data_IF_805038931429
#
_entry.id   IF_805038931429
#
_cell.length_a   1.000
_cell.length_b   1.000
_cell.length_c   1.000
_cell.angle_alpha   90.00
_cell.angle_beta   90.00
_cell.angle_gamma   90.00
#
_symmetry.space_group_name_H-M   'P 1'
#
loop_
_entity.id
_entity.type
_entity.pdbx_description
1 polymer ?
#
# COMPACT_ATOMS: atom_id res chain seq x y z
N UNK A 1 -36.59 -31.01 -1.23
CA UNK A 1 -37.54 -30.60 -0.29
C UNK A 1 -37.00 -29.46 0.49
N UNK A 2 -37.92 -28.13 0.36
CA UNK A 2 -37.37 -26.96 0.71
C UNK A 2 -38.31 -26.58 2.48
N UNK A 3 -37.40 -26.45 3.03
CA UNK A 3 -37.49 -25.33 4.13
C UNK A 3 -37.70 -24.15 4.33
N UNK A 4 -38.63 -23.62 4.61
CA UNK A 4 -38.67 -22.08 5.02
C UNK A 4 -39.11 -22.08 6.39
N UNK A 5 -37.90 -21.01 6.72
CA UNK A 5 -38.34 -20.81 8.03
C UNK A 5 -38.17 -19.11 8.22
N UNK A 6 -39.21 -18.82 8.78
CA UNK A 6 -39.88 -16.98 8.83
C UNK A 6 -39.08 -15.84 9.89
N UNK A 7 -39.00 -16.83 11.18
CA UNK A 7 -38.25 -16.41 11.93
C UNK A 7 -38.42 -17.70 12.91
N UNK A 8 -37.22 -17.45 14.08
CA UNK A 8 -37.41 -18.12 15.04
C UNK A 8 -37.05 -17.03 16.11
N UNK A 9 -37.83 -17.55 17.23
CA UNK A 9 -37.97 -17.12 18.39
C UNK A 9 -37.23 -17.76 19.83
N UNK A 10 -35.94 -17.03 20.12
CA UNK A 10 -35.83 -18.21 21.40
C UNK A 10 -36.52 -17.39 23.01
N UNK A 11 -36.81 -17.85 23.79
CA UNK A 11 -37.33 -17.48 25.07
C UNK A 11 -36.40 -18.07 26.18
N UNK A 12 -35.96 -17.42 27.06
CA UNK A 12 -35.10 -17.64 28.18
C UNK A 12 -35.72 -18.04 28.99
N UNK A 13 -36.06 -19.61 29.87
CA UNK A 13 -36.85 -19.19 31.39
C UNK A 13 -36.23 -18.32 32.41
N UNK A 14 -36.73 -17.84 32.83
CA UNK A 14 -36.66 -17.03 34.15
C UNK A 14 -37.08 -17.45 35.45
N UNK A 15 -37.24 -18.39 35.41
CA UNK A 15 -38.13 -18.92 36.58
C UNK A 15 -37.68 -19.19 37.70
N UNK A 16 -37.99 -18.73 38.72
CA UNK A 16 -37.06 -19.17 39.83
C UNK A 16 -37.70 -20.60 40.59
N UNK A 17 -38.05 -21.53 39.63
CA UNK A 17 -38.20 -23.08 40.09
C UNK A 17 -36.57 -23.94 39.82
N UNK A 18 -36.22 -22.82 38.81
CA UNK A 18 -35.13 -24.02 37.85
C UNK A 18 -33.56 -23.93 38.99
N UNK A 19 -32.93 -25.27 38.81
CA UNK A 19 -31.96 -25.47 39.53
C UNK A 19 -31.01 -24.74 39.64
N UNK A 20 -29.76 -24.29 40.50
CA UNK A 20 -29.01 -23.45 41.14
C UNK A 20 -27.72 -23.56 39.53
N UNK A 21 -27.66 -24.60 39.14
CA UNK A 21 -27.11 -24.78 37.84
C UNK A 21 -27.62 -24.78 36.44
N UNK A 22 -28.45 -24.11 36.27
CA UNK A 22 -29.33 -23.54 35.17
C UNK A 22 -29.19 -21.93 34.67
N UNK A 23 -27.40 -22.76 33.86
CA UNK A 23 -26.72 -21.10 33.65
C UNK A 23 -26.89 -20.87 32.43
N UNK A 24 -28.55 -20.55 32.14
CA UNK A 24 -28.54 -19.32 30.84
C UNK A 24 -28.35 -17.79 31.44
N UNK A 25 -27.04 -18.26 31.22
CA UNK A 25 -25.90 -16.36 31.84
C UNK A 25 -26.71 -15.08 30.60
N UNK A 26 -26.81 -14.17 30.85
CA UNK A 26 -27.65 -13.03 29.94
C UNK A 26 -26.40 -11.59 30.04
N UNK A 27 -26.00 -11.77 28.92
CA UNK A 27 -25.23 -10.71 28.59
C UNK A 27 -24.48 -10.82 27.29
N UNK A 28 -23.15 -10.24 26.69
CA UNK A 28 -22.50 -10.07 25.50
C UNK A 28 -21.41 -11.35 25.39
N UNK A 29 -20.84 -11.74 26.59
CA UNK A 29 -19.45 -12.25 26.91
C UNK A 29 -19.83 -12.60 28.73
N UNK A 30 -20.04 -13.93 28.90
CA UNK A 30 -20.31 -14.51 30.31
C UNK A 30 -19.34 -15.22 30.32
N UNK A 31 -18.68 -14.51 31.65
CA UNK A 31 -17.78 -15.77 32.08
C UNK A 31 -17.76 -17.46 32.53
N UNK A 32 -19.03 -17.80 32.14
CA UNK A 32 -19.43 -19.11 32.05
C UNK A 32 -19.41 -20.23 31.03
N UNK A 33 -18.95 -18.92 29.60
CA UNK A 33 -18.97 -19.16 28.28
C UNK A 33 -17.88 -19.39 27.98
N UNK A 34 -17.41 -19.99 26.76
CA UNK A 34 -16.24 -20.00 26.14
C UNK A 34 -15.86 -18.70 25.26
N UNK A 35 -14.43 -18.35 25.91
CA UNK A 35 -13.80 -17.01 24.87
C UNK A 35 -14.35 -17.11 23.39
N UNK A 36 -13.60 -15.96 22.78
CA UNK A 36 -13.52 -15.97 21.45
C UNK A 36 -12.76 -16.67 21.34
N UNK A 37 -11.20 -16.59 22.07
CA UNK A 37 -9.81 -16.95 21.74
C UNK A 37 -9.96 -18.55 22.11
N UNK A 38 -10.86 -19.33 23.27
CA UNK A 38 -11.06 -20.76 23.37
C UNK A 38 -11.67 -21.18 22.20
N UNK A 39 -12.79 -20.92 21.49
CA UNK A 39 -13.71 -21.02 20.23
C UNK A 39 -12.57 -21.26 19.17
N UNK A 40 -11.90 -20.29 18.57
CA UNK A 40 -11.01 -20.14 17.47
C UNK A 40 -9.92 -21.12 17.71
N UNK A 41 -9.34 -21.23 19.07
CA UNK A 41 -8.47 -22.59 19.45
C UNK A 41 -8.64 -23.91 18.99
N UNK A 42 -10.06 -23.94 19.55
CA UNK A 42 -10.92 -25.58 19.02
C UNK A 42 -11.60 -25.55 18.11
N UNK A 43 -11.64 -25.02 17.19
CA UNK A 43 -12.51 -24.87 15.79
C UNK A 43 -12.86 -26.17 15.70
N UNK A 44 -11.76 -27.63 15.59
CA UNK A 44 -12.37 -28.49 15.27
C UNK A 44 -13.80 -29.15 16.12
N UNK A 45 -14.15 -28.70 17.13
CA UNK A 45 -14.94 -29.25 17.88
C UNK A 45 -16.52 -28.71 17.61
N UNK A 46 -16.09 -27.69 16.85
CA UNK A 46 -17.40 -26.42 16.50
C UNK A 46 -17.70 -26.88 14.70
N UNK A 47 -17.01 -27.45 13.78
CA UNK A 47 -17.25 -27.57 12.18
C UNK A 47 -17.02 -29.19 12.66
N UNK A 48 -17.76 -29.48 11.57
CA UNK A 48 -17.66 -31.08 10.69
C UNK A 48 -17.07 -30.77 9.54
N UNK A 49 -17.06 -32.07 8.79
CA UNK A 49 -17.19 -32.04 7.37
C UNK A 49 -18.50 -31.89 6.11
N UNK A 50 -19.35 -31.47 7.15
CA UNK A 50 -20.87 -31.16 6.41
C UNK A 50 -21.36 -29.72 6.62
N UNK A 51 -20.51 -28.85 8.16
CA UNK A 51 -20.70 -27.98 8.28
C UNK A 51 -19.46 -26.92 8.94
N UNK A 52 -18.87 -26.37 7.95
CA UNK A 52 -17.39 -25.65 8.06
C UNK A 52 -17.86 -24.49 8.74
N UNK A 53 -16.58 -24.06 9.53
CA UNK A 53 -16.79 -22.41 9.92
C UNK A 53 -16.50 -21.73 8.90
N UNK A 54 -17.78 -20.69 8.77
CA UNK A 54 -17.50 -19.79 7.94
C UNK A 54 -17.53 -18.26 8.36
N UNK A 55 -16.71 -17.49 7.91
CA UNK A 55 -16.93 -15.90 8.14
C UNK A 55 -17.66 -14.78 7.44
N UNK A 56 -18.93 -14.77 8.25
CA UNK A 56 -19.97 -14.19 7.90
C UNK A 56 -19.32 -12.96 7.59
N UNK A 57 -19.41 -12.46 6.12
CA UNK A 57 -19.33 -10.83 5.77
C UNK A 57 -21.06 -10.40 5.64
N UNK A 58 -21.04 -9.39 6.57
CA UNK A 58 -22.73 -8.61 6.08
C UNK A 58 -23.40 -9.50 7.20
N UNK A 59 -24.91 -9.07 6.34
CA UNK A 59 -26.31 -9.22 6.88
C UNK A 59 -26.51 -8.76 8.22
N UNK A 60 -25.88 -8.01 8.62
CA UNK A 60 -26.34 -7.50 10.15
C UNK A 60 -27.57 -6.71 9.69
N UNK A 61 -28.87 -5.91 10.15
CA UNK A 61 -29.63 -5.33 10.47
C UNK A 61 -29.22 -4.10 10.27
N UNK A 62 -29.82 -3.25 9.22
CA UNK A 62 -29.25 -2.01 8.91
C UNK A 62 -30.24 -0.99 8.50
N UNK A 63 -30.57 0.71 9.05
CA UNK A 63 -31.45 1.13 8.55
C UNK A 63 -30.90 2.25 7.34
N UNK A 64 -29.21 2.50 7.01
CA UNK A 64 -28.86 3.18 6.25
C UNK A 64 -27.29 2.73 6.30
N UNK A 65 -26.81 3.38 4.96
CA UNK A 65 -25.07 2.50 4.71
C UNK A 65 -23.98 3.14 5.88
N UNK A 66 -24.61 4.27 7.04
CA UNK A 66 -23.70 3.95 7.75
C UNK A 66 -23.60 2.75 8.90
N UNK A 67 -24.58 2.45 9.03
CA UNK A 67 -24.83 1.22 10.11
C UNK A 67 -23.74 -0.08 9.75
N UNK A 68 -22.84 0.22 8.46
CA UNK A 68 -22.57 -0.94 7.97
C UNK A 68 -20.88 -0.34 7.20
N UNK A 69 -20.58 0.85 8.04
CA UNK A 69 -19.39 1.76 7.73
C UNK A 69 -18.77 1.73 8.64
N UNK A 70 -17.41 1.59 8.43
CA UNK A 70 -16.26 2.11 9.80
C UNK A 70 -16.44 3.87 9.54
N UNK A 71 -16.79 4.25 11.38
CA UNK A 71 -16.69 5.57 11.46
C UNK A 71 -18.25 6.44 11.16
N UNK A 72 -19.30 5.90 10.39
CA UNK A 72 -20.57 6.37 10.03
C UNK A 72 -20.82 7.91 10.60
N UNK A 73 -21.60 7.73 11.41
CA UNK A 73 -22.29 9.24 11.92
C UNK A 73 -21.71 9.25 13.03
N UNK A 74 -20.84 8.28 13.74
CA UNK A 74 -19.49 8.85 14.80
C UNK A 74 -18.49 9.29 14.77
N UNK A 75 -17.69 8.86 13.70
CA UNK A 75 -16.35 8.98 13.23
C UNK A 75 -15.97 10.29 12.04
N UNK A 76 -14.70 10.62 12.42
CA UNK A 76 -14.18 11.73 12.01
C UNK A 76 -14.05 11.87 10.60
N UNK A 77 -13.51 10.34 10.03
CA UNK A 77 -12.99 10.20 9.08
C UNK A 77 -14.19 8.83 8.66
N UNK A 78 -15.43 8.75 7.78
CA UNK A 78 -16.03 7.36 7.20
C UNK A 78 -15.57 7.02 6.25
N UNK A 79 -15.19 5.66 6.70
CA UNK A 79 -14.25 4.68 5.20
C UNK A 79 -15.55 3.65 4.95
N UNK A 80 -16.26 3.93 3.64
CA UNK A 80 -17.69 2.93 3.59
C UNK A 80 -16.85 1.74 3.11
N UNK A 81 -16.94 0.76 4.10
CA UNK A 81 -16.99 -0.62 4.39
C UNK A 81 -17.83 -1.50 3.80
N UNK A 82 -18.90 -1.01 4.27
CA UNK A 82 -20.38 -1.80 3.50
C UNK A 82 -21.80 -0.81 3.19
N UNK A 83 -22.78 -1.60 2.30
CA UNK A 83 -23.65 -0.69 2.18
C UNK A 83 -25.01 -1.51 3.11
N UNK A 84 -26.42 -0.41 3.21
CA UNK A 84 -27.08 -1.11 3.32
C UNK A 84 -28.29 -1.69 2.34
N UNK A 85 -28.63 -2.90 1.84
CA UNK A 85 -29.30 -3.68 0.87
C UNK A 85 -30.53 -4.08 1.71
N UNK A 86 -31.55 -3.90 1.30
CA UNK A 86 -32.79 -4.56 1.88
C UNK A 86 -32.42 -5.02 3.51
N UNK A 87 -32.47 -3.48 4.07
CA UNK A 87 -32.30 -3.69 5.66
C UNK A 87 -31.04 -4.53 6.05
N UNK A 88 -29.90 -5.18 5.17
CA UNK A 88 -28.97 -6.12 5.35
C UNK A 88 -28.21 -5.27 4.85
N UNK A 89 -26.86 -5.71 5.63
CA UNK A 89 -25.30 -4.72 5.29
C UNK A 89 -24.68 -5.84 4.23
N UNK A 90 -24.05 -5.22 3.33
CA UNK A 90 -23.34 -5.58 2.51
C UNK A 90 -22.50 -5.59 2.47
N UNK A 91 -21.01 -6.19 2.28
CA UNK A 91 -19.36 -5.58 2.48
C UNK A 91 -19.17 -5.05 1.35
N UNK A 92 -18.91 -4.30 0.78
CA UNK A 92 -18.20 -3.47 -0.22
C UNK A 92 -17.01 -4.54 -0.88
N UNK A 93 -16.15 -4.59 0.02
CA UNK A 93 -15.16 -5.62 -0.64
C UNK A 93 -14.90 -6.92 -0.05
N UNK A 94 -13.89 -7.69 -0.82
CA UNK A 94 -13.62 -8.81 0.41
C UNK A 94 -12.72 -8.85 1.25
N UNK A 95 -11.74 -7.82 1.66
CA UNK A 95 -11.15 -7.36 2.84
C UNK A 95 -12.00 -7.08 3.97
N UNK A 96 -13.38 -6.96 3.65
CA UNK A 96 -13.89 -6.49 4.78
C UNK A 96 -14.94 -7.55 5.56
N UNK A 97 -15.69 -7.78 6.53
CA UNK A 97 -15.89 -8.87 6.69
C UNK A 97 -16.84 -8.54 8.57
N UNK A 98 -17.66 -9.73 8.81
CA UNK A 98 -18.60 -9.29 10.20
C UNK A 98 -19.66 -8.81 9.74
N UNK A 99 -20.77 -9.15 10.44
CA UNK A 99 -22.19 -8.82 10.09
C UNK A 99 -22.18 -7.20 9.87
N UNK A 100 -21.54 -6.08 9.91
CA UNK A 100 -21.19 -5.08 9.49
C UNK A 100 -20.61 -4.15 8.62
N UNK A 101 -19.93 -5.54 8.23
CA UNK A 101 -19.04 -4.94 7.26
C UNK A 101 -17.68 -4.28 8.17
N UNK A 102 -17.57 -4.16 9.31
CA UNK A 102 -16.44 -3.12 10.41
C UNK A 102 -15.04 -3.94 10.27
N UNK A 103 -15.04 -5.74 10.34
CA UNK A 103 -13.71 -6.07 10.74
C UNK A 103 -13.22 -6.24 9.49
N UNK A 104 -11.69 -6.00 9.55
CA UNK A 104 -10.94 -6.01 8.23
C UNK A 104 -10.64 -7.59 8.41
N UNK A 105 -10.77 -8.22 7.48
CA UNK A 105 -10.14 -10.03 7.04
C UNK A 105 -8.81 -9.77 6.17
N UNK A 106 -7.58 -10.25 7.13
CA UNK A 106 -6.80 -10.58 6.79
C UNK A 106 -7.08 -12.42 6.14
N UNK A 107 -6.86 -12.37 4.90
CA UNK A 107 -7.27 -13.92 4.03
C UNK A 107 -5.93 -15.14 4.32
N UNK A 108 -6.78 -15.73 5.55
CA UNK A 108 -6.23 -16.80 6.10
C UNK A 108 -6.91 -17.83 6.29
N UNK A 109 -7.61 -18.57 5.14
CA UNK A 109 -7.87 -19.70 4.43
C UNK A 109 -7.76 -20.38 3.52
N UNK A 110 -6.63 -21.34 3.10
CA UNK A 110 -6.21 -22.75 2.03
C UNK A 110 -7.81 -22.07 0.47
N UNK A 111 -6.51 -21.64 -0.22
CA UNK A 111 -7.14 -22.13 -1.57
C UNK A 111 -5.91 -21.83 -2.00
N UNK A 112 -5.66 -21.83 -3.41
CA UNK A 112 -4.35 -21.60 -4.01
C UNK A 112 -4.90 -20.75 -5.03
N UNK A 113 -5.61 -20.11 -4.99
CA UNK A 113 -5.82 -18.86 -6.16
C UNK A 113 -5.85 -17.70 -5.47
N UNK A 114 -5.23 -16.87 -5.52
CA UNK A 114 -4.75 -15.54 -5.72
C UNK A 114 -5.18 -14.51 -4.36
N UNK A 115 -3.64 -14.82 -3.90
CA UNK A 115 -3.75 -14.17 -3.06
C UNK A 115 -3.54 -12.29 -3.47
N UNK A 116 -3.85 -12.16 -4.58
CA UNK A 116 -3.93 -10.86 -5.30
C UNK A 116 -5.09 -9.80 -5.76
N UNK A 117 -5.95 -10.39 -4.84
CA UNK A 117 -7.41 -9.76 -5.11
C UNK A 117 -8.15 -9.10 -3.46
N UNK A 118 -7.32 -9.66 -2.79
CA UNK A 118 -7.83 -8.86 -1.24
C UNK A 118 -7.01 -8.03 -0.12
N UNK A 119 -5.61 -7.52 -0.69
CA UNK A 119 -5.14 -6.85 -0.22
C UNK A 119 -5.98 -4.92 0.04
N UNK A 120 -5.72 -4.47 0.39
CA UNK A 120 -5.56 -2.69 0.63
C UNK A 120 -5.22 -2.30 -0.26
N UNK A 121 -5.28 -1.43 -0.88
CA UNK A 121 -4.58 -0.64 -2.02
C UNK A 121 -5.44 -0.30 -3.57
N UNK A 122 -5.20 0.39 -4.53
CA UNK A 122 -5.54 0.45 -5.46
C UNK A 122 -5.28 -1.14 -6.34
N UNK A 123 -6.33 -1.23 -7.56
CA UNK A 123 -6.08 -2.51 -8.15
C UNK A 123 -4.04 -2.75 -8.73
N UNK A 124 -3.99 -4.12 -8.23
CA UNK A 124 -2.92 -3.77 -8.33
C UNK A 124 -2.33 -3.33 -9.85
N UNK A 125 -2.82 -4.10 -10.88
CA UNK A 125 -2.57 -3.31 -12.14
C UNK A 125 -2.69 -2.25 -12.54
N UNK A 126 -3.33 -1.29 -11.58
CA UNK A 126 -3.07 0.03 -11.55
C UNK A 126 -1.45 0.63 -10.58
N UNK A 127 -1.17 -0.15 -10.13
CA UNK A 127 -0.15 0.11 -9.07
C UNK A 127 1.33 -0.55 -10.21
N UNK A 128 1.07 -1.33 -10.72
CA UNK A 128 1.88 -2.25 -11.60
C UNK A 128 2.24 -0.82 -12.83
N UNK A 129 1.09 -0.91 -13.47
CA UNK A 129 1.24 0.34 -14.48
C UNK A 129 1.67 1.38 -14.30
N UNK A 130 1.67 2.24 -13.00
CA UNK A 130 2.22 3.22 -12.82
C UNK A 130 3.59 3.21 -12.38
N UNK A 131 4.42 1.92 -11.44
CA UNK A 131 5.14 1.77 -11.48
C UNK A 131 6.27 1.51 -12.97
N UNK A 132 5.64 1.19 -13.72
CA UNK A 132 6.73 1.27 -15.08
C UNK A 132 6.26 2.25 -15.98
N UNK A 133 5.34 3.22 -15.53
CA UNK A 133 5.37 4.15 -16.57
C UNK A 133 6.63 5.17 -15.30
N UNK A 134 6.73 4.54 -14.48
CA UNK A 134 7.80 5.98 -13.71
C UNK A 134 9.13 5.28 -13.97
N UNK A 135 9.31 3.95 -13.93
CA UNK A 135 10.70 3.55 -14.47
C UNK A 135 10.73 3.62 -15.99
N UNK A 136 10.48 4.23 -16.68
CA UNK A 136 10.07 4.35 -17.99
C UNK A 136 11.00 5.71 -18.47
N UNK A 137 9.60 6.79 -17.85
CA UNK A 137 10.02 8.00 -17.75
C UNK A 137 11.36 8.47 -17.14
N UNK A 138 11.58 7.50 -15.92
CA UNK A 138 13.48 8.05 -15.51
C UNK A 138 14.66 7.42 -16.55
N UNK A 139 13.91 6.13 -17.18
CA UNK A 139 14.95 5.82 -17.76
C UNK A 139 15.19 6.97 -19.11
N UNK A 140 14.18 7.21 -20.14
CA UNK A 140 14.01 8.31 -21.28
C UNK A 140 14.89 9.24 -20.55
N UNK A 141 14.51 10.48 -18.85
CA UNK A 141 15.28 11.53 -18.69
C UNK A 141 16.63 10.94 -18.51
N UNK A 142 17.17 9.97 -17.95
CA UNK A 142 18.79 10.19 -17.91
C UNK A 142 19.00 9.35 -19.42
N UNK A 143 18.48 8.73 -19.66
CA UNK A 143 19.00 8.75 -22.05
C UNK A 143 18.98 10.03 -22.36
N UNK A 144 18.13 11.19 -22.39
CA UNK A 144 18.04 12.44 -22.95
C UNK A 144 19.10 13.37 -22.19
N UNK A 145 19.61 13.27 -20.69
CA UNK A 145 20.77 13.76 -20.12
C UNK A 145 22.07 13.36 -20.58
N UNK A 146 22.32 11.90 -20.60
CA UNK A 146 23.54 11.85 -21.33
C UNK A 146 23.58 12.41 -22.70
N UNK A 147 22.87 12.04 -23.73
CA UNK A 147 22.96 12.38 -25.14
C UNK A 147 23.37 14.19 -25.17
N UNK A 148 22.22 14.90 -24.54
CA UNK A 148 22.55 16.39 -24.19
C UNK A 148 23.91 16.57 -23.75
N UNK A 149 24.78 15.86 -23.28
CA UNK A 149 25.96 15.79 -22.24
C UNK A 149 26.84 16.11 -22.99
N UNK A 150 26.63 14.46 -23.79
CA UNK A 150 27.56 14.32 -25.38
C UNK A 150 27.89 15.11 -26.21
N UNK A 151 26.47 15.90 -26.98
CA UNK A 151 26.01 16.69 -27.64
C UNK A 151 27.26 17.86 -27.00
N UNK A 152 26.80 18.06 -25.54
CA UNK A 152 27.60 19.67 -25.20
C UNK A 152 29.18 19.31 -25.05
N UNK A 153 29.31 18.28 -24.75
CA UNK A 153 30.84 17.90 -24.79
C UNK A 153 31.93 17.92 -26.41
N UNK A 154 31.36 17.56 -27.19
CA UNK A 154 31.78 17.41 -28.83
C UNK A 154 31.68 18.75 -29.41
N UNK A 155 30.33 19.44 -28.99
CA UNK A 155 30.63 20.93 -29.23
C UNK A 155 31.98 21.41 -28.50
N UNK A 156 31.90 21.62 -27.43
CA UNK A 156 33.09 22.50 -26.31
C UNK A 156 34.31 22.02 -27.19
N UNK A 157 34.76 20.28 -27.34
CA UNK A 157 36.32 19.52 -27.64
C UNK A 157 36.22 20.48 -29.12
N UNK A 158 35.37 20.36 -29.83
CA UNK A 158 35.63 21.18 -31.45
C UNK A 158 35.81 22.91 -31.22
N UNK A 159 35.31 23.39 -30.30
CA UNK A 159 35.78 25.04 -29.87
C UNK A 159 36.99 24.90 -29.62
N UNK A 160 37.50 24.20 -28.75
CA UNK A 160 38.89 24.08 -28.06
C UNK A 160 39.95 23.78 -29.34
N UNK A 161 39.61 22.65 -30.37
CA UNK A 161 39.89 22.16 -31.70
C UNK A 161 40.68 23.67 -32.52
N UNK A 162 39.28 24.37 -32.74
CA UNK A 162 39.49 25.44 -33.46
C UNK A 162 40.40 26.35 -32.88
N UNK A 163 40.06 26.89 -31.55
CA UNK A 163 40.93 27.91 -31.07
C UNK A 163 42.42 27.45 -30.90
N UNK A 164 42.90 26.13 -31.12
CA UNK A 164 44.22 25.26 -31.35
C UNK A 164 44.70 25.93 -32.36
N UNK A 165 44.10 25.87 -33.24
CA UNK A 165 44.51 25.77 -34.63
C UNK A 165 44.46 26.89 -35.21
N UNK A 166 43.45 28.23 -34.37
CA UNK A 166 43.96 29.65 -34.95
C UNK A 166 45.14 30.20 -34.34
N UNK A 167 45.49 29.91 -33.12
CA UNK A 167 46.75 29.95 -32.55
C UNK A 167 47.78 29.47 -33.16
N UNK A 168 47.98 28.55 -33.84
CA UNK A 168 49.00 27.88 -35.03
C UNK A 168 49.12 28.49 -36.04
N UNK A 169 47.91 28.94 -36.15
CA UNK A 169 48.32 30.19 -37.44
C UNK A 169 48.65 31.43 -37.42
N UNK A 170 48.38 31.85 -36.35
CA UNK A 170 48.98 33.10 -35.86
C UNK A 170 50.28 32.95 -35.24
N UNK A 171 50.87 31.55 -35.51
CA UNK A 171 52.49 31.67 -34.98
C UNK A 171 52.91 31.41 -36.23
N UNK A 172 52.63 31.25 -37.34
CA UNK A 172 52.81 30.71 -38.56
C UNK A 172 53.36 32.63 -39.42
N UNK A 173 53.49 33.55 -39.00
CA UNK A 173 53.10 34.67 -39.68
C UNK A 173 54.88 35.08 -39.36
N UNK A 174 56.09 35.36 -40.27
CA UNK A 174 57.63 36.20 -39.74
C UNK A 174 57.73 37.13 -39.58
N UNK A 175 58.20 37.45 -38.31
CA UNK A 175 58.93 39.31 -38.48
C UNK A 175 59.73 39.36 -36.86
N UNK A 176 60.82 38.99 -36.83
CA UNK A 176 62.21 39.64 -36.69
C UNK A 176 62.17 39.58 -34.71
N UNK A 177 62.79 39.50 -34.19
CA UNK A 177 64.05 40.50 -32.87
C UNK A 177 63.01 41.19 -32.06
N UNK A 178 63.22 40.55 -30.72
CA UNK A 178 63.70 41.59 -29.93
C UNK A 178 63.85 41.23 -28.62
N UNK A 179 64.84 40.67 -27.96
CA UNK A 179 65.65 41.15 -26.68
C UNK A 179 64.64 40.82 -25.15
N UNK A 180 65.03 40.43 -24.14
CA UNK A 180 64.69 41.12 -22.76
C UNK A 180 64.44 39.82 -21.76
N UNK A 181 64.88 38.96 -20.96
CA UNK A 181 64.87 39.05 -19.23
C UNK A 181 63.83 39.20 -18.83
N UNK A 182 63.56 38.19 -17.88
CA UNK A 182 63.57 38.02 -16.47
C UNK A 182 62.21 37.75 -16.00
N UNK A 183 61.75 36.61 -15.58
CA UNK A 183 61.23 36.86 -13.48
C UNK A 183 59.80 37.35 -13.55
N UNK A 184 59.09 36.74 -13.26
CA UNK A 184 58.96 35.92 -11.47
C UNK A 184 57.58 35.34 -11.55
N UNK A 185 57.77 34.00 -10.04
CA UNK A 185 56.67 33.91 -8.94
C UNK A 185 55.87 32.79 -10.05
N UNK A 186 55.97 31.68 -8.88
CA UNK A 186 55.07 30.94 -8.88
C UNK A 186 54.17 31.19 -7.56
N UNK A 187 52.92 31.51 -7.59
CA UNK A 187 52.18 30.56 -6.29
C UNK A 187 50.71 30.64 -6.87
N UNK A 188 50.16 29.76 -5.62
CA UNK A 188 49.06 29.51 -4.93
C UNK A 188 47.82 29.58 -6.08
N UNK A 189 46.61 28.01 -6.29
CA UNK A 189 45.99 27.95 -5.54
C UNK A 189 45.49 26.63 -6.09
N UNK A 190 46.00 25.53 -4.92
CA UNK A 190 45.39 23.88 -5.48
C UNK A 190 44.52 23.43 -4.28
N UNK A 191 42.95 24.32 -4.91
CA UNK A 191 41.74 23.63 -3.72
C UNK A 191 41.67 22.34 -3.38
N UNK A 192 41.78 22.11 -2.13
CA UNK A 192 41.37 20.13 -1.96
C UNK A 192 40.03 19.72 -1.85
N UNK A 193 40.15 18.69 -2.65
CA UNK A 193 38.64 18.21 -2.57
C UNK A 193 38.42 16.92 -1.42
N UNK A 194 37.99 17.28 -0.94
CA UNK A 194 37.45 16.53 0.43
C UNK A 194 35.69 16.75 0.87
N UNK A 195 34.87 15.56 0.57
CA UNK A 195 33.51 15.25 1.06
C UNK A 195 33.62 13.84 1.56
N UNK A 196 33.13 13.84 3.18
CA UNK A 196 32.82 12.78 4.15
C UNK A 196 30.83 12.50 4.09
N UNK A 197 31.19 11.34 3.78
CA UNK A 197 30.05 10.42 3.92
C UNK A 197 29.30 10.16 5.51
N UNK A 198 28.33 10.71 6.01
CA UNK A 198 27.57 10.21 7.09
C UNK A 198 26.33 10.29 6.57
#
# INVERSE_FOLDING_TARGET
MYMKIDYIRLYQDLGDDLEADNYMSVGCDPASHPTKEWIEGHIDEYEDDDNKWEEVAGKAFCETSDDCTIGGSLGRTALKTGKCVKKRCQCMYHSWGGPRCTSAISGSSTEETGLMSRTYGPPMEASIALAIVACLASALSVYAAVKKSAKQTKVVMANLDAERKAVIVSEAAPTSESSGRGSHLAAATKANYHQNFV
#
